data_IF_804799511100
#
_entry.id   IF_804799511100
#
_cell.length_a   1.000
_cell.length_b   1.000
_cell.length_c   1.000
_cell.angle_alpha   90.00
_cell.angle_beta   90.00
_cell.angle_gamma   90.00
#
_symmetry.space_group_name_H-M   'P 1'
#
loop_
_entity.id
_entity.type
_entity.pdbx_description
1 polymer ?
#
# COMPACT_ATOMS: atom_id res chain seq x y z
N UNK A 1 48.93 5.45 -37.27
CA UNK A 1 47.71 5.84 -36.26
C UNK A 1 46.98 5.38 -36.54
N UNK A 2 46.64 3.90 -35.59
CA UNK A 2 45.66 2.90 -35.76
C UNK A 2 44.84 3.50 -34.38
N UNK A 3 43.23 3.90 -34.23
CA UNK A 3 42.75 4.14 -33.49
C UNK A 3 41.98 2.04 -33.02
N UNK A 4 42.52 2.04 -32.03
CA UNK A 4 41.56 0.98 -31.59
C UNK A 4 40.25 0.62 -31.04
N UNK A 5 39.13 0.81 -31.70
CA UNK A 5 38.10 1.03 -31.20
C UNK A 5 37.58 -0.30 -30.64
N UNK A 6 37.80 -0.05 -29.42
CA UNK A 6 36.70 -0.94 -28.53
C UNK A 6 35.70 -0.86 -28.30
N UNK A 7 34.94 -1.92 -29.01
CA UNK A 7 33.21 -2.40 -28.82
C UNK A 7 33.21 -2.20 -27.57
N UNK A 8 32.54 -1.10 -27.16
CA UNK A 8 31.41 -1.05 -25.59
C UNK A 8 30.77 -2.26 -25.52
N UNK A 9 30.62 -3.47 -25.19
CA UNK A 9 29.73 -4.37 -24.85
C UNK A 9 28.82 -3.92 -24.24
N UNK A 10 27.52 -3.80 -24.89
CA UNK A 10 26.59 -3.14 -24.35
C UNK A 10 25.74 -4.35 -23.07
N UNK A 11 26.12 -4.40 -21.98
CA UNK A 11 25.44 -4.82 -20.99
C UNK A 11 23.70 -5.32 -21.03
N UNK A 12 24.07 -6.77 -21.85
CA UNK A 12 22.65 -7.75 -21.18
C UNK A 12 22.40 -7.24 -19.46
N UNK A 13 21.67 -6.49 -18.91
CA UNK A 13 21.44 -6.45 -17.58
C UNK A 13 19.99 -6.28 -17.74
N UNK A 14 19.42 -8.31 -18.08
CA UNK A 14 17.90 -8.08 -17.79
C UNK A 14 17.89 -7.95 -16.15
N UNK A 15 16.78 -7.18 -15.82
CA UNK A 15 16.84 -7.71 -13.87
C UNK A 15 16.54 -8.65 -13.81
N UNK A 16 17.58 -9.28 -12.32
CA UNK A 16 17.10 -10.52 -11.91
C UNK A 16 15.84 -10.56 -11.59
N UNK A 17 15.08 -12.05 -10.98
CA UNK A 17 13.91 -12.09 -10.92
C UNK A 17 13.33 -11.58 -9.31
N UNK A 18 14.50 -11.30 -8.27
CA UNK A 18 14.37 -10.57 -7.05
C UNK A 18 13.67 -9.01 -7.56
N UNK A 19 14.72 -8.17 -8.41
CA UNK A 19 14.19 -7.13 -8.67
C UNK A 19 13.15 -6.80 -9.54
N UNK A 20 12.91 -7.89 -10.05
CA UNK A 20 11.28 -7.87 -11.16
C UNK A 20 10.05 -8.07 -9.69
N UNK A 21 10.40 -8.41 -8.65
CA UNK A 21 9.54 -8.92 -7.67
C UNK A 21 9.44 -7.75 -6.66
N UNK A 22 10.41 -6.84 -6.17
CA UNK A 22 10.59 -5.70 -5.93
C UNK A 22 9.89 -4.46 -6.55
N UNK A 23 10.17 -4.49 -7.78
CA UNK A 23 9.19 -3.40 -8.53
C UNK A 23 8.26 -3.42 -8.60
N UNK A 24 7.43 -5.27 -8.29
CA UNK A 24 5.81 -5.16 -8.49
C UNK A 24 5.80 -4.51 -7.26
N UNK A 25 6.21 -5.00 -5.74
CA UNK A 25 5.70 -4.72 -4.74
C UNK A 25 5.98 -3.18 -4.42
N UNK A 26 6.54 -2.41 -4.62
CA UNK A 26 6.62 -1.01 -4.55
C UNK A 26 5.57 -0.46 -5.56
N UNK A 27 5.44 -1.57 -6.97
CA UNK A 27 3.91 -0.85 -7.72
C UNK A 27 2.69 -1.05 -7.21
N UNK A 28 2.36 -2.01 -6.55
CA UNK A 28 1.18 -2.52 -5.37
C UNK A 28 1.13 -1.56 -4.34
N UNK A 29 2.18 -1.15 -3.67
CA UNK A 29 2.38 0.04 -2.22
C UNK A 29 1.84 1.46 -3.21
N UNK A 30 2.30 1.92 -4.23
CA UNK A 30 2.17 2.99 -4.73
C UNK A 30 0.21 3.25 -5.13
N UNK A 31 -0.14 1.95 -5.55
CA UNK A 31 -1.83 2.21 -5.99
C UNK A 31 -2.61 1.66 -4.48
N UNK A 32 -1.83 1.00 -3.60
CA UNK A 32 -2.73 1.35 -2.03
C UNK A 32 -2.71 2.70 -1.48
N UNK A 33 -1.29 3.30 -1.99
CA UNK A 33 -1.40 4.66 -1.02
C UNK A 33 -2.15 5.78 -1.97
N UNK A 34 -2.40 5.45 -3.32
CA UNK A 34 -3.43 6.41 -3.57
C UNK A 34 -4.76 6.02 -3.50
N UNK A 35 -5.12 4.96 -3.91
CA UNK A 35 -6.70 4.49 -3.03
C UNK A 35 -6.95 4.62 -1.51
N UNK A 36 -5.66 4.72 -0.70
CA UNK A 36 -6.03 5.39 0.28
C UNK A 36 -6.18 6.93 0.83
N UNK A 37 -5.11 7.49 -0.12
CA UNK A 37 -5.67 8.80 -0.24
C UNK A 37 -6.79 9.66 -0.95
N UNK A 38 -7.39 8.60 -1.76
CA UNK A 38 -9.04 8.80 -2.40
C UNK A 38 -9.83 8.59 -1.29
N UNK A 39 -10.13 7.90 -0.94
CA UNK A 39 -10.97 7.32 0.57
C UNK A 39 -10.94 8.31 1.62
N UNK A 40 -9.72 8.40 2.25
CA UNK A 40 -9.17 9.15 2.64
C UNK A 40 -10.16 10.77 2.66
N UNK A 41 -9.96 11.51 1.58
CA UNK A 41 -10.33 12.45 1.35
C UNK A 41 -11.46 12.19 1.21
N UNK A 42 -12.35 11.55 0.49
CA UNK A 42 -13.74 11.13 0.15
C UNK A 42 -14.59 11.47 1.62
N UNK A 43 -13.80 10.56 2.31
CA UNK A 43 -14.59 10.52 3.68
C UNK A 43 -14.56 11.73 4.85
N UNK A 44 -13.38 12.23 4.71
CA UNK A 44 -13.22 13.79 5.42
C UNK A 44 -13.78 14.60 4.93
N UNK A 45 -13.77 14.95 3.63
CA UNK A 45 -14.96 15.80 2.81
C UNK A 45 -16.38 15.47 3.28
N UNK A 46 -16.70 14.60 3.29
CA UNK A 46 -18.30 14.17 3.07
C UNK A 46 -18.42 14.33 4.86
N UNK A 47 -17.68 14.22 6.03
CA UNK A 47 -17.79 13.79 7.09
C UNK A 47 -17.35 15.75 7.95
N UNK A 48 -16.49 16.71 6.80
CA UNK A 48 -16.21 17.80 7.49
C UNK A 48 -16.79 18.54 7.24
N UNK A 49 -16.97 18.53 5.89
CA UNK A 49 -17.38 19.89 4.90
C UNK A 49 -18.79 19.56 4.18
N UNK A 50 -19.11 18.61 4.10
CA UNK A 50 -20.88 18.52 3.35
C UNK A 50 -21.52 18.75 4.45
N UNK A 51 -21.18 18.15 5.66
CA UNK A 51 -22.35 18.31 6.72
C UNK A 51 -23.17 19.97 6.70
N UNK A 52 -22.42 20.88 6.25
CA UNK A 52 -23.25 22.30 6.09
C UNK A 52 -23.72 22.35 4.80
N UNK A 53 -24.17 21.55 3.57
CA UNK A 53 -24.60 22.31 2.44
C UNK A 53 -24.11 23.08 1.42
N UNK A 54 -22.96 23.68 2.39
CA UNK A 54 -22.29 24.97 1.58
C UNK A 54 -20.77 24.62 1.21
N UNK A 55 -20.36 24.50 -0.14
CA UNK A 55 -18.88 24.68 -0.11
C UNK A 55 -18.25 25.88 0.43
N UNK A 56 -17.51 25.93 1.27
CA UNK A 56 -16.83 27.28 1.90
C UNK A 56 -15.85 27.50 1.14
N UNK A 57 -15.23 28.59 0.38
CA UNK A 57 -14.09 28.91 -0.39
C UNK A 57 -12.94 28.87 0.77
N UNK A 58 -13.08 28.71 2.04
CA UNK A 58 -12.50 28.87 3.23
C UNK A 58 -13.05 28.18 4.26
N UNK A 59 -11.97 27.03 4.22
CA UNK A 59 -12.01 26.34 5.91
C UNK A 59 -11.79 27.27 7.35
N UNK A 60 -13.31 27.49 7.82
CA UNK A 60 -12.94 28.09 9.40
C UNK A 60 -12.39 27.08 10.34
N UNK A 61 -12.51 27.47 11.12
CA UNK A 61 -11.13 26.49 12.89
C UNK A 61 -11.76 25.55 13.20
N UNK A 62 -13.19 25.36 12.91
CA UNK A 62 -14.09 24.03 12.76
C UNK A 62 -13.71 22.40 12.34
N UNK A 63 -13.70 22.85 10.92
CA UNK A 63 -13.70 22.25 9.39
C UNK A 63 -12.23 21.88 9.83
N UNK A 64 -11.01 23.20 9.76
CA UNK A 64 -9.66 22.20 9.60
C UNK A 64 -9.60 21.61 11.07
N UNK A 65 -9.77 21.52 12.29
CA UNK A 65 -9.74 20.91 12.99
C UNK A 65 -10.72 19.47 13.10
N UNK A 66 -11.83 19.09 12.91
CA UNK A 66 -11.97 18.08 11.95
C UNK A 66 -11.61 17.45 10.61
N UNK A 67 -11.18 18.20 9.41
CA UNK A 67 -10.13 17.59 8.96
C UNK A 67 -8.76 16.91 9.29
N UNK A 68 -7.83 17.40 10.05
CA UNK A 68 -7.14 16.96 10.89
C UNK A 68 -7.30 16.02 11.81
N UNK A 69 -8.21 16.00 12.51
CA UNK A 69 -8.74 14.69 13.38
C UNK A 69 -9.20 13.48 12.07
N UNK A 70 -9.68 13.93 11.23
CA UNK A 70 -10.50 13.09 10.46
C UNK A 70 -9.24 11.84 9.42
N UNK A 71 -8.38 12.92 9.13
CA UNK A 71 -7.25 12.36 8.22
C UNK A 71 -6.15 11.07 8.97
N UNK A 72 -5.97 12.07 10.61
CA UNK A 72 -5.12 10.70 11.32
C UNK A 72 -5.84 9.63 11.76
N UNK A 73 -7.30 9.69 12.63
CA UNK A 73 -8.12 8.07 12.42
C UNK A 73 -8.24 7.62 11.33
N UNK A 74 -8.38 7.89 10.32
CA UNK A 74 -8.15 7.31 9.00
C UNK A 74 -6.94 6.11 8.60
N UNK A 75 -6.03 7.27 9.02
CA UNK A 75 -4.26 6.34 8.77
C UNK A 75 -4.06 5.52 9.61
N UNK A 76 -4.42 5.79 10.92
CA UNK A 76 -4.67 4.97 11.84
C UNK A 76 -4.84 3.73 11.96
N UNK A 77 -6.90 3.99 11.27
CA UNK A 77 -7.14 2.35 11.26
C UNK A 77 -7.09 2.08 10.25
N UNK A 78 -6.60 2.46 9.27
CA UNK A 78 -5.87 1.90 7.77
C UNK A 78 -4.66 0.68 8.43
N UNK A 79 -3.59 1.38 9.59
CA UNK A 79 -2.57 0.74 9.76
C UNK A 79 -2.82 -0.49 10.73
N UNK A 80 -3.85 -0.03 11.62
CA UNK A 80 -4.90 -1.07 12.76
C UNK A 80 -5.15 -1.92 11.68
N UNK A 81 -6.31 -2.29 10.56
CA UNK A 81 -6.78 -2.95 9.66
C UNK A 81 -5.80 -3.75 8.88
N UNK A 82 -4.70 -3.30 8.27
CA UNK A 82 -3.64 -4.07 7.73
C UNK A 82 -2.74 -4.71 8.66
N UNK A 83 -2.36 -4.58 9.35
CA UNK A 83 -1.93 -5.27 10.30
C UNK A 83 -2.55 -6.68 11.34
N UNK A 84 -4.11 -6.17 11.49
CA UNK A 84 -4.81 -7.50 11.89
C UNK A 84 -4.78 -8.41 10.02
N UNK A 85 -5.08 -8.03 9.32
CA UNK A 85 -5.08 -8.53 7.49
C UNK A 85 -3.72 -9.53 7.26
N UNK A 86 -3.02 -8.99 7.65
CA UNK A 86 -1.92 -9.97 7.75
C UNK A 86 -1.43 -11.14 8.56
N UNK A 87 -1.63 -10.59 9.89
CA UNK A 87 -1.70 -11.46 11.56
C UNK A 87 -2.64 -12.85 10.70
N UNK A 88 -4.03 -12.54 10.56
CA UNK A 88 -4.96 -13.33 9.96
C UNK A 88 -4.58 -14.37 8.93
N UNK A 89 -3.77 -13.53 7.72
CA UNK A 89 -3.26 -14.39 7.09
C UNK A 89 -2.12 -15.14 7.36
N UNK A 90 -1.72 -14.80 8.00
CA UNK A 90 -0.18 -15.44 8.37
C UNK A 90 -0.86 -17.15 9.17
N UNK A 91 -1.92 -17.21 10.32
CA UNK A 91 -2.69 -17.51 10.98
C UNK A 91 -3.17 -19.15 10.48
N UNK A 92 -4.13 -18.49 9.19
CA UNK A 92 -4.81 -19.37 8.05
C UNK A 92 -3.55 -20.31 7.35
N UNK A 93 -2.25 -19.94 6.94
CA UNK A 93 -1.16 -20.56 6.40
C UNK A 93 -0.89 -21.64 7.33
N UNK A 94 -0.31 -20.71 8.47
CA UNK A 94 0.10 -21.80 9.41
C UNK A 94 -0.91 -22.97 9.97
N UNK A 95 -2.37 -23.01 9.23
CA UNK A 95 -3.27 -24.69 9.80
C UNK A 95 -3.37 -24.92 8.50
N UNK A 96 -2.79 -24.71 7.45
CA UNK A 96 -2.98 -25.05 6.37
C UNK A 96 -1.55 -26.27 6.53
N UNK A 97 -0.64 -25.72 6.58
CA UNK A 97 0.88 -26.11 6.55
C UNK A 97 0.72 -27.60 7.86
N UNK A 98 -0.07 -27.16 8.43
CA UNK A 98 -0.62 -28.17 10.27
C UNK A 98 -1.38 -29.46 9.67
N UNK A 99 -2.65 -28.90 8.74
CA UNK A 99 -3.34 -30.15 7.85
C UNK A 99 -2.16 -31.25 7.05
N UNK A 100 -1.52 -30.52 6.13
CA UNK A 100 -0.74 -31.14 5.35
C UNK A 100 0.29 -31.95 6.12
N UNK A 101 0.93 -31.21 7.22
CA UNK A 101 2.16 -31.99 7.69
C UNK A 101 1.45 -33.57 8.81
N UNK A 102 0.21 -33.42 9.31
CA UNK A 102 -0.55 -34.26 9.85
C UNK A 102 -1.09 -35.33 8.57
N UNK A 103 -1.79 -34.83 7.57
CA UNK A 103 -1.88 -35.68 6.57
C UNK A 103 -0.97 -36.92 5.91
N UNK A 104 0.35 -36.07 5.80
CA UNK A 104 1.77 -36.69 5.56
C UNK A 104 2.67 -38.03 6.73
N UNK A 105 1.46 -37.89 7.69
CA UNK A 105 2.09 -38.65 8.81
C UNK A 105 1.22 -40.33 9.15
N UNK A 106 0.09 -39.80 7.95
CA UNK A 106 -0.87 -41.09 7.87
C UNK A 106 -0.70 -42.24 6.51
N UNK A 107 0.52 -41.53 5.69
CA UNK A 107 0.65 -42.49 4.81
C UNK A 107 2.37 -42.85 5.18
#
# INVERSE_FOLDING_TARGET
MDFSSSTPSGSDNAPTPEEQQQALVQGINAVVVQMLQGQTRKTCFDKCIAKNGRFVDQLGKNEQICLAKCMDRMFESYSIVTKASAEMAQNLQSSLDQEQSNSSSFL
#
